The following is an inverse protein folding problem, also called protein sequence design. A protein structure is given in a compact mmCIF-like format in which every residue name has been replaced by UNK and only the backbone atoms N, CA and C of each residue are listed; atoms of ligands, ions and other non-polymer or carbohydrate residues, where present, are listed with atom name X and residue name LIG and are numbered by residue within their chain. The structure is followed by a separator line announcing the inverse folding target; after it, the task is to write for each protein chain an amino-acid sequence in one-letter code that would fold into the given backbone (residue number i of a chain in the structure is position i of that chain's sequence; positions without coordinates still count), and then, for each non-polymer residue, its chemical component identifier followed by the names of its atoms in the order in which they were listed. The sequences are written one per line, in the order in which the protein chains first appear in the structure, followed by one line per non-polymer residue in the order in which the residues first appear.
data_IF_059858675498
#
_entry.id   IF_059858675498
#
_cell.length_a   1.000
_cell.length_b   1.000
_cell.length_c   1.000
_cell.angle_alpha   90.00
_cell.angle_beta   90.00
_cell.angle_gamma   90.00
#
_symmetry.space_group_name_H-M   'P 1'
#
loop_
_entity.id
_entity.type
_entity.pdbx_description
1 polymer ?
#
# COMPACT_ATOMS: atom_id res chain seq x y z
N UNK A 1 27.73 5.80 -22.10
CA UNK A 1 26.89 4.70 -20.96
C UNK A 1 25.37 5.09 -20.90
N UNK A 2 24.99 3.78 -20.79
CA UNK A 2 23.81 3.74 -21.08
C UNK A 2 23.07 4.04 -19.40
N UNK A 3 22.31 4.70 -18.92
CA UNK A 3 22.00 5.25 -17.58
C UNK A 3 21.69 4.27 -17.30
N UNK A 4 22.31 3.50 -16.33
CA UNK A 4 21.36 1.91 -15.83
C UNK A 4 20.77 2.52 -14.53
N UNK A 5 19.63 3.15 -14.79
CA UNK A 5 18.59 3.74 -13.32
C UNK A 5 17.06 3.24 -13.93
N UNK A 6 16.96 2.13 -14.56
CA UNK A 6 15.40 0.85 -14.62
C UNK A 6 15.98 0.05 -12.96
N UNK A 7 15.07 0.68 -11.86
CA UNK A 7 14.70 -0.32 -10.67
C UNK A 7 15.34 -0.33 -9.82
N UNK A 8 15.32 0.80 -9.14
CA UNK A 8 15.25 1.28 -7.93
C UNK A 8 13.58 1.97 -7.04
N UNK A 9 13.26 1.71 -6.64
CA UNK A 9 11.87 2.00 -6.06
C UNK A 9 10.83 2.84 -7.38
N UNK A 10 10.16 1.70 -7.79
CA UNK A 10 8.79 1.79 -8.28
C UNK A 10 7.70 1.70 -7.38
N UNK A 11 7.71 1.39 -6.29
CA UNK A 11 6.76 1.51 -5.39
C UNK A 11 6.79 2.82 -4.39
N UNK A 12 5.64 3.24 -4.98
CA UNK A 12 5.06 5.11 -4.07
C UNK A 12 5.07 4.90 -2.75
N UNK A 13 6.01 3.60 -2.11
CA UNK A 13 5.04 4.01 -0.14
C UNK A 13 6.93 3.38 -0.06
N UNK A 14 7.38 3.58 0.70
CA UNK A 14 8.63 3.08 2.09
C UNK A 14 8.08 2.31 3.28
N UNK A 15 8.93 1.28 3.46
CA UNK A 15 8.73 0.33 4.61
C UNK A 15 8.97 0.86 5.77
N UNK A 16 8.26 0.64 6.75
CA UNK A 16 8.13 1.62 8.39
C UNK A 16 7.28 3.01 7.89
N UNK A 17 7.37 3.76 6.69
CA UNK A 17 6.60 4.73 6.60
C UNK A 17 4.78 4.57 7.13
N UNK A 18 4.51 5.80 7.54
CA UNK A 18 3.03 5.83 7.30
C UNK A 18 2.23 6.45 6.50
N UNK A 19 1.32 5.90 5.88
CA UNK A 19 0.48 6.44 4.75
C UNK A 19 -1.00 6.82 5.49
N UNK A 20 -1.31 7.95 4.58
CA UNK A 20 -2.74 8.29 4.92
C UNK A 20 -3.45 7.62 3.50
N UNK A 21 -4.35 6.76 3.58
CA UNK A 21 -4.97 6.23 2.40
C UNK A 21 -6.44 6.13 2.77
N UNK A 22 -7.39 6.01 1.50
CA UNK A 22 -8.18 5.85 1.68
C UNK A 22 -8.64 4.36 0.97
N UNK A 23 -9.26 3.57 1.70
CA UNK A 23 -10.10 2.36 1.33
C UNK A 23 -11.45 2.16 0.32
N UNK A 24 -10.71 1.82 -1.08
CA UNK A 24 -11.27 1.65 -2.28
C UNK A 24 -12.19 0.79 -2.33
N UNK A 25 -11.74 -0.62 -1.81
CA UNK A 25 -12.34 -1.86 -2.13
C UNK A 25 -12.20 -2.81 -0.74
N UNK A 26 -12.73 -3.78 -0.79
CA UNK A 26 -12.55 -4.64 0.38
C UNK A 26 -12.85 -6.37 -0.36
N UNK A 27 -11.76 -6.66 -0.06
CA UNK A 27 -11.80 -8.27 -0.48
C UNK A 27 -12.65 -8.88 0.42
N UNK A 28 -13.23 -10.39 -0.13
CA UNK A 28 -14.56 -10.88 0.79
C UNK A 28 -13.96 -11.69 1.75
N UNK A 29 -12.63 -11.94 2.40
CA UNK A 29 -11.76 -12.01 3.55
C UNK A 29 -12.23 -10.91 4.57
N UNK A 30 -11.82 -10.04 4.17
CA UNK A 30 -11.94 -8.53 5.09
C UNK A 30 -10.90 -7.93 5.15
N UNK A 31 -9.87 -7.84 4.17
CA UNK A 31 -8.69 -7.47 3.63
C UNK A 31 -9.35 -5.96 2.77
N UNK A 32 -8.72 -4.83 3.48
CA UNK A 32 -9.30 -3.92 2.97
C UNK A 32 -7.90 -3.60 1.53
N UNK A 33 -8.64 -2.99 0.15
CA UNK A 33 -7.78 -2.73 -0.93
C UNK A 33 -7.51 -1.45 -0.31
N UNK A 34 -6.46 -0.51 -0.54
CA UNK A 34 -5.68 0.57 -0.97
C UNK A 34 -5.05 0.50 -2.09
N UNK A 35 -5.03 1.49 -2.95
CA UNK A 35 -5.06 1.89 -4.32
C UNK A 35 -4.17 3.15 -4.11
N UNK A 36 -2.77 3.51 -4.34
CA UNK A 36 -1.66 4.65 -4.41
C UNK A 36 -0.92 4.39 -5.71
N UNK A 37 -1.72 5.13 -6.82
CA UNK A 37 -0.87 5.76 -7.97
C UNK A 37 -0.91 4.26 -8.79
N UNK A 38 -1.89 3.18 -9.01
CA UNK A 38 -1.54 2.17 -9.24
C UNK A 38 -1.18 0.90 -8.65
N UNK A 39 -0.49 1.31 -7.46
CA UNK A 39 0.11 0.49 -6.74
C UNK A 39 -0.56 0.17 -5.27
N UNK A 40 -1.24 -1.46 -5.37
CA UNK A 40 -2.06 -2.48 -4.49
C UNK A 40 -1.49 -2.79 -3.42
N UNK A 41 -2.06 -1.72 -2.20
CA UNK A 41 -1.60 -2.17 -1.03
C UNK A 41 -2.75 -2.91 -0.12
N UNK A 42 -2.38 -4.09 0.74
CA UNK A 42 -3.47 -5.03 1.07
C UNK A 42 -3.38 -4.26 2.62
N UNK A 43 -4.73 -3.98 3.12
CA UNK A 43 -4.43 -3.62 4.54
C UNK A 43 -5.70 -4.58 5.42
N UNK A 44 -5.56 -5.54 6.12
CA UNK A 44 -6.50 -6.05 6.66
C UNK A 44 -7.05 -5.30 8.00
N UNK A 45 -8.70 -5.47 8.47
CA UNK A 45 -9.09 -5.02 9.82
C UNK A 45 -9.66 -3.64 8.99
N UNK A 46 -9.52 -3.32 7.87
CA UNK A 46 -10.08 -1.75 7.62
C UNK A 46 -11.47 -1.95 6.83
N UNK A 47 -12.30 -1.04 6.64
CA UNK A 47 -13.74 -1.14 5.93
C UNK A 47 -13.36 0.13 4.78
N UNK A 48 -14.27 -0.19 3.92
CA UNK A 48 -14.18 0.65 2.38
C UNK A 48 -14.83 1.85 2.78
N UNK A 49 -14.44 3.21 1.99
CA UNK A 49 -14.61 4.42 2.62
C UNK A 49 -14.23 4.86 3.47
N UNK A 50 -13.23 4.12 4.25
CA UNK A 50 -12.54 4.86 5.70
C UNK A 50 -11.23 5.66 5.44
N UNK A 51 -10.86 6.56 5.71
CA UNK A 51 -9.42 7.18 5.22
C UNK A 51 -8.98 6.73 6.97
N UNK A 52 -8.15 6.05 6.86
CA UNK A 52 -6.80 5.00 7.97
C UNK A 52 -5.33 5.77 7.27
N UNK A 53 -5.05 5.81 8.34
CA UNK A 53 -3.46 5.81 8.49
C UNK A 53 -2.58 4.11 8.39
N UNK A 54 -2.36 4.24 7.12
CA UNK A 54 -1.73 2.37 6.99
C UNK A 54 0.10 2.96 7.52
N UNK A 55 0.50 1.81 8.11
CA UNK A 55 2.10 1.48 8.11
C UNK A 55 2.65 0.56 7.42
N UNK A 56 3.16 0.90 6.42
CA UNK A 56 3.98 -0.11 5.12
C UNK A 56 4.67 -0.87 6.13
N UNK A 57 4.40 -2.51 6.27
CA UNK A 57 5.62 -3.64 6.92
C UNK A 57 6.45 -4.05 6.06
N UNK A 58 6.16 -3.64 4.55
CA UNK A 58 6.80 -4.75 3.08
C UNK A 58 6.01 -3.79 1.99
N UNK A 59 7.21 -3.95 1.44
CA UNK A 59 6.85 -3.85 -0.44
C UNK A 59 7.28 -4.81 -1.25
N UNK A 60 6.61 -5.34 -1.82
CA UNK A 60 6.91 -6.06 -2.76
C UNK A 60 7.06 -5.89 -4.24
N UNK A 61 7.61 -6.08 -5.33
CA UNK A 61 7.69 -5.57 -6.66
C UNK A 61 6.70 -5.00 -7.16
N UNK A 62 5.13 -5.41 -6.77
CA UNK A 62 4.24 -5.16 -7.78
C UNK A 62 2.93 -5.13 -6.21
N UNK A 63 3.19 -4.92 -5.09
CA UNK A 63 1.92 -4.54 -4.37
C UNK A 63 2.87 -4.34 -3.31
N UNK A 64 2.32 -4.29 -2.10
CA UNK A 64 2.70 -3.80 -0.90
C UNK A 64 1.41 -4.18 0.33
N UNK A 65 2.21 -4.80 1.71
CA UNK A 65 1.60 -4.99 2.96
C UNK A 65 1.32 -4.38 3.88
N UNK A 66 0.44 -3.08 4.24
CA UNK A 66 0.24 -2.53 5.14
C UNK A 66 -0.54 -2.87 6.00
N UNK A 67 -0.30 -2.56 7.62
CA UNK A 67 -1.40 -2.61 8.98
C UNK A 67 -1.95 -1.32 8.88
N UNK A 68 -3.23 -1.26 9.34
CA UNK A 68 -3.82 0.01 9.74
C UNK A 68 -2.89 0.40 11.11
N UNK A 69 -2.95 1.78 11.23
CA UNK A 69 -2.93 2.12 12.73
C UNK A 69 -4.12 3.17 12.59
N UNK A 70 -4.88 2.96 14.11
CA UNK A 70 -6.01 3.68 14.47
C UNK A 70 -5.85 4.85 15.38
#
# INVERSE_FOLDING_TARGET
MFNNNDRESTAPVDVGETYEVTIEDLAREGDGIARVEGFVIFVPDTQVGDTVNIKITRVLRKFGFAEKEE
#
